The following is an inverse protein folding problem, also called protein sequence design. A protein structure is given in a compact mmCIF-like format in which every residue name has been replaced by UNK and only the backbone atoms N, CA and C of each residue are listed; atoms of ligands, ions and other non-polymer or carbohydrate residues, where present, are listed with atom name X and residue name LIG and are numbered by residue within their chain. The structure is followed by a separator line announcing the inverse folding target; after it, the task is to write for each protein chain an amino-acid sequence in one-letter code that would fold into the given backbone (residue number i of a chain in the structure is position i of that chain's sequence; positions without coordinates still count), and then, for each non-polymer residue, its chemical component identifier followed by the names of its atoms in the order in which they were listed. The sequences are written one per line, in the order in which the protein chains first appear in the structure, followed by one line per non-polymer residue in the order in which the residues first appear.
data_IF_414740791172
#
_entry.id   IF_414740791172
#
_cell.length_a   1.000
_cell.length_b   1.000
_cell.length_c   1.000
_cell.angle_alpha   90.00
_cell.angle_beta   90.00
_cell.angle_gamma   90.00
#
_symmetry.space_group_name_H-M   'P 1'
#
loop_
_entity.id
_entity.type
_entity.pdbx_description
1 polymer ?
#
# COMPACT_ATOMS: atom_id res chain seq x y z
N UNK A 1 -18.38 -19.50 7.03
CA UNK A 1 -17.74 -18.25 6.06
C UNK A 1 -17.51 -17.45 6.96
N UNK A 2 -15.61 -17.20 7.07
CA UNK A 2 -15.12 -16.02 7.48
C UNK A 2 -15.92 -15.13 7.80
N UNK A 3 -16.47 -13.74 8.23
CA UNK A 3 -16.62 -12.46 8.05
C UNK A 3 -15.63 -11.61 8.15
N UNK A 4 -14.83 -11.84 7.12
CA UNK A 4 -13.78 -10.59 6.74
C UNK A 4 -14.95 -9.35 6.32
N UNK A 5 -14.93 -8.52 7.07
CA UNK A 5 -15.08 -7.07 6.66
C UNK A 5 -14.16 -6.14 6.11
N UNK A 6 -14.08 -5.95 4.55
CA UNK A 6 -13.39 -4.91 4.29
C UNK A 6 -13.80 -3.84 4.81
N UNK A 7 -13.02 -2.79 5.32
CA UNK A 7 -13.18 -1.12 5.85
C UNK A 7 -12.29 -0.73 4.82
N UNK A 8 -12.85 -0.35 4.13
CA UNK A 8 -12.31 0.84 2.80
C UNK A 8 -12.02 2.15 3.64
N UNK A 9 -12.31 3.00 4.64
CA UNK A 9 -11.57 4.15 5.38
C UNK A 9 -10.05 3.28 5.95
N UNK A 10 -9.92 2.14 6.82
CA UNK A 10 -8.97 1.55 7.17
C UNK A 10 -7.71 1.65 6.13
N UNK A 11 -8.24 1.08 5.22
CA UNK A 11 -7.37 0.73 3.83
C UNK A 11 -6.81 2.01 3.41
N UNK A 12 -7.65 2.88 3.30
CA UNK A 12 -7.46 3.94 2.69
C UNK A 12 -6.33 4.73 3.71
N UNK A 13 -6.47 4.89 5.08
CA UNK A 13 -5.63 4.91 6.12
C UNK A 13 -3.73 4.70 6.11
N UNK A 14 -3.90 3.19 5.65
CA UNK A 14 -3.14 2.40 5.34
C UNK A 14 -2.64 2.92 3.70
N UNK A 15 -3.00 3.25 2.93
CA UNK A 15 -2.12 3.68 1.60
C UNK A 15 -1.48 4.85 2.08
N UNK A 16 -2.46 5.84 2.67
CA UNK A 16 -1.76 6.96 3.19
C UNK A 16 -0.32 7.08 3.68
N UNK A 17 -0.72 6.31 4.94
CA UNK A 17 0.57 5.79 6.08
C UNK A 17 1.76 5.04 4.96
N UNK A 18 1.50 4.03 3.99
CA UNK A 18 2.70 3.94 3.33
C UNK A 18 3.08 5.13 2.19
N UNK A 19 2.60 5.86 1.68
CA UNK A 19 2.93 6.71 1.01
C UNK A 19 3.91 7.71 1.45
N UNK A 20 3.13 8.43 2.92
CA UNK A 20 4.02 9.30 3.63
C UNK A 20 5.06 8.59 4.01
N UNK A 21 5.77 7.40 4.45
CA UNK A 21 6.43 7.05 5.08
C UNK A 21 7.26 6.82 4.19
N UNK A 22 6.75 6.30 2.09
CA UNK A 22 7.86 6.54 1.03
C UNK A 22 8.38 7.94 0.96
N UNK A 23 7.77 8.68 0.82
CA UNK A 23 8.04 10.05 0.92
C UNK A 23 9.46 10.65 2.02
N UNK A 24 8.86 10.36 2.89
CA UNK A 24 9.77 10.35 4.34
C UNK A 24 11.11 9.96 4.01
N UNK A 25 11.52 8.48 3.41
CA UNK A 25 12.47 7.94 3.22
C UNK A 25 13.00 8.13 1.68
N UNK A 26 12.66 8.47 1.10
CA UNK A 26 13.13 9.44 -0.37
C UNK A 26 14.18 10.64 0.21
N UNK A 27 13.42 11.45 0.96
CA UNK A 27 14.01 12.31 1.49
C UNK A 27 15.27 12.28 2.62
N UNK A 28 15.65 11.35 2.62
CA UNK A 28 16.75 10.75 4.04
C UNK A 28 17.87 10.79 3.55
N UNK A 29 18.16 10.72 2.13
CA UNK A 29 19.26 10.61 1.31
C UNK A 29 20.29 11.61 2.28
N UNK A 30 21.35 10.61 2.60
CA UNK A 30 22.64 10.87 3.62
C UNK A 30 23.66 11.33 2.40
N UNK A 31 24.56 12.54 2.76
CA UNK A 31 25.52 12.60 1.61
C UNK A 31 26.83 12.70 2.54
N UNK A 32 28.21 11.98 2.08
CA UNK A 32 29.39 12.51 2.88
C UNK A 32 30.23 12.96 2.49
N UNK A 33 30.51 14.43 2.49
CA UNK A 33 31.00 15.15 2.38
C UNK A 33 32.80 14.68 2.28
N UNK A 34 33.45 15.16 1.10
CA UNK A 34 34.88 15.05 1.08
C UNK A 34 35.81 15.45 1.75
N UNK A 35 36.36 15.08 3.35
CA UNK A 35 36.43 15.73 4.20
C UNK A 35 38.18 15.53 3.63
N UNK A 36 38.93 14.66 3.55
CA UNK A 36 40.50 14.10 3.90
C UNK A 36 40.65 13.46 4.83
N UNK A 37 39.62 12.98 5.81
CA UNK A 37 39.94 12.59 6.85
C UNK A 37 40.51 11.07 7.17
N UNK A 38 41.29 10.92 8.17
CA UNK A 38 41.44 9.70 7.81
C UNK A 38 40.36 8.63 8.31
N UNK A 39 39.32 9.21 9.18
CA UNK A 39 37.94 8.67 8.99
C UNK A 39 37.21 8.07 7.74
N UNK A 40 37.12 9.38 6.93
CA UNK A 40 36.57 9.33 5.54
C UNK A 40 35.84 7.79 5.47
N UNK A 41 36.96 6.92 4.83
CA UNK A 41 36.52 5.41 4.52
C UNK A 41 35.54 4.93 5.60
N UNK A 42 35.61 5.43 6.55
CA UNK A 42 34.96 4.51 7.70
C UNK A 42 33.70 5.32 7.96
N UNK A 43 33.15 6.57 7.45
CA UNK A 43 31.68 7.10 7.12
C UNK A 43 31.36 6.94 6.12
N UNK A 44 31.86 6.85 4.91
CA UNK A 44 31.50 6.40 3.94
C UNK A 44 30.91 4.91 4.12
N UNK A 45 31.68 3.93 4.41
CA UNK A 45 30.69 2.79 4.51
C UNK A 45 29.72 2.46 5.89
N UNK A 46 29.38 3.77 6.72
CA UNK A 46 28.43 3.50 7.30
C UNK A 46 27.26 4.67 7.06
N UNK A 47 27.69 5.28 5.96
CA UNK A 47 26.58 5.94 5.17
C UNK A 47 26.01 5.47 4.09
N UNK A 48 26.91 4.30 3.29
CA UNK A 48 26.19 3.54 2.32
C UNK A 48 25.08 2.06 3.06
N UNK A 49 25.95 1.49 4.15
CA UNK A 49 24.67 0.89 5.13
C UNK A 49 23.91 1.32 5.39
N UNK A 50 23.49 2.68 6.17
CA UNK A 50 22.44 3.53 5.71
C UNK A 50 21.40 3.35 4.28
N UNK A 51 22.26 4.51 3.84
CA UNK A 51 21.24 4.07 1.82
C UNK A 51 20.73 3.02 1.84
N UNK A 52 21.11 1.65 2.06
CA UNK A 52 21.09 0.52 1.60
C UNK A 52 19.89 0.28 2.68
N UNK A 53 20.04 0.22 3.99
CA UNK A 53 18.75 -0.34 4.50
C UNK A 53 17.44 0.89 4.26
N UNK A 54 17.95 2.51 4.04
CA UNK A 54 16.64 2.97 3.34
C UNK A 54 16.28 2.40 2.29
N UNK A 55 16.91 2.20 1.20
CA UNK A 55 16.67 1.17 -0.12
C UNK A 55 15.51 0.30 0.04
N UNK A 56 16.33 -0.97 0.92
CA UNK A 56 15.27 -2.21 1.64
C UNK A 56 14.11 -1.83 1.94
N UNK A 57 14.00 -0.71 2.83
CA UNK A 57 12.51 -0.15 3.69
C UNK A 57 11.77 0.58 2.26
N UNK A 58 12.14 1.70 1.20
CA UNK A 58 11.31 1.68 0.09
C UNK A 58 10.89 0.17 -0.60
N UNK A 59 11.35 -0.44 -0.76
CA UNK A 59 10.85 -1.77 -1.26
C UNK A 59 9.88 -2.27 -1.05
N UNK A 60 9.69 -2.63 0.73
CA UNK A 60 8.84 -3.20 1.23
C UNK A 60 8.15 -2.11 1.33
N UNK A 61 8.42 -1.26 1.46
CA UNK A 61 7.44 0.24 1.81
C UNK A 61 6.39 -0.33 0.19
N UNK A 62 6.98 0.14 -1.08
CA UNK A 62 6.07 -0.26 -2.49
C UNK A 62 5.24 -1.38 -2.46
N UNK A 63 5.97 -2.29 -1.97
CA UNK A 63 5.41 -3.95 -1.73
C UNK A 63 4.34 -3.75 -0.68
N UNK A 64 4.22 -3.43 -0.09
CA UNK A 64 2.73 -3.30 0.53
C UNK A 64 1.85 -2.50 0.27
N UNK A 65 2.54 -1.19 -0.20
CA UNK A 65 0.74 -0.16 -1.17
C UNK A 65 0.73 -0.97 -2.08
N UNK A 66 1.30 -1.50 -3.17
CA UNK A 66 0.69 -2.49 -4.09
C UNK A 66 -0.54 -3.14 -3.65
N UNK A 67 -0.10 -4.11 -2.42
CA UNK A 67 -1.05 -5.05 -2.40
C UNK A 67 -2.22 -4.64 -1.60
N UNK A 68 -1.78 -3.97 -0.84
CA UNK A 68 -3.13 -3.09 -0.05
C UNK A 68 -4.13 -2.07 -1.39
N UNK A 69 -3.23 -2.17 -2.00
CA UNK A 69 -4.09 -0.95 -3.56
C UNK A 69 -4.66 -2.38 -4.44
N UNK A 70 -4.27 -3.18 -4.26
CA UNK A 70 -4.76 -4.69 -5.13
C UNK A 70 -5.70 -5.26 -4.65
N UNK A 71 -5.96 -5.62 -3.41
CA UNK A 71 -6.69 -5.94 -2.62
C UNK A 71 -8.64 -5.05 -2.54
N UNK A 72 -7.70 -3.70 -2.41
CA UNK A 72 -8.95 -2.77 -2.16
C UNK A 72 -9.74 -2.91 -3.56
N UNK A 73 -8.75 -2.36 -4.76
CA UNK A 73 -9.52 -2.93 -6.18
C UNK A 73 -10.51 -4.14 -6.36
N UNK A 74 -10.14 -5.35 -5.81
CA UNK A 74 -10.71 -6.63 -5.87
C UNK A 74 -11.58 -6.48 -4.75
N UNK A 75 -12.18 -6.24 -3.51
CA UNK A 75 -13.25 -5.98 -2.67
C UNK A 75 -14.13 -5.04 -3.37
N UNK A 76 -13.92 -3.77 -3.51
CA UNK A 76 -14.55 -2.94 -5.08
C UNK A 76 -15.33 -3.60 -5.69
N UNK A 77 -14.28 -4.65 -6.82
CA UNK A 77 -15.50 -5.53 -7.75
C UNK A 77 -16.03 -6.31 -7.41
N UNK A 78 -15.83 -7.17 -6.57
CA UNK A 78 -17.17 -7.88 -5.81
C UNK A 78 -17.72 -7.55 -5.11
N UNK A 79 -17.83 -6.11 -4.54
CA UNK A 79 -18.74 -5.84 -3.88
C UNK A 79 -20.03 -5.27 -5.05
N UNK A 80 -19.85 -3.95 -5.85
CA UNK A 80 -20.04 -4.19 -6.54
C UNK A 80 -20.70 -5.33 -8.06
N UNK A 81 -20.24 -6.35 -8.04
CA UNK A 81 -20.90 -7.28 -8.69
C UNK A 81 -22.04 -7.71 -7.87
N UNK A 82 -22.00 -8.33 -6.35
CA UNK A 82 -22.86 -8.76 -5.62
C UNK A 82 -24.08 -7.60 -5.73
N UNK A 83 -23.35 -6.32 -5.33
CA UNK A 83 -24.77 -5.47 -5.49
C UNK A 83 -25.28 -5.42 -6.61
N UNK A 84 -24.75 -5.89 -7.95
CA UNK A 84 -26.04 -5.72 -8.91
C UNK A 84 -26.36 -6.99 -9.27
N UNK A 85 -25.92 -7.79 -8.80
CA UNK A 85 -26.28 -9.51 -8.61
C UNK A 85 -27.73 -9.41 -7.37
N UNK A 86 -27.52 -8.88 -6.80
CA UNK A 86 -28.77 -8.59 -5.79
C UNK A 86 -30.27 -7.64 -6.31
N UNK A 87 -30.08 -6.35 -6.81
CA UNK A 87 -30.45 -5.49 -8.17
C UNK A 87 -31.07 -6.40 -8.69
N UNK A 88 -30.51 -7.33 -9.13
CA UNK A 88 -31.03 -7.73 -10.89
C UNK A 88 -32.04 -8.97 -10.01
N UNK A 89 -31.67 -9.88 -8.82
CA UNK A 89 -32.20 -11.05 -8.41
C UNK A 89 -33.94 -10.34 -7.65
N UNK A 90 -33.80 -9.21 -7.48
CA UNK A 90 -34.82 -8.60 -7.18
C UNK A 90 -35.68 -8.24 -8.25
N UNK A 91 -35.12 -7.73 -9.23
CA UNK A 91 -36.14 -7.41 -10.56
C UNK A 91 -36.51 -9.02 -10.98
N UNK A 92 -35.81 -9.69 -10.93
CA UNK A 92 -36.54 -11.26 -11.54
C UNK A 92 -37.84 -11.60 -10.63
N UNK A 93 -37.48 -11.01 -9.23
CA UNK A 93 -38.48 -11.79 -7.90
C UNK A 93 -39.36 -11.04 -8.16
N UNK A 94 -39.69 -9.69 -8.48
CA UNK A 94 -40.86 -9.17 -9.12
C UNK A 94 -41.63 -9.26 -10.24
N UNK A 95 -41.15 -9.93 -11.18
CA UNK A 95 -41.58 -9.86 -12.19
C UNK A 95 -41.81 -11.22 -12.42
N UNK A 96 -41.26 -12.12 -11.85
CA UNK A 96 -41.83 -13.73 -11.14
C UNK A 96 -43.36 -13.86 -10.50
N UNK A 97 -43.46 -13.04 -9.10
CA UNK A 97 -44.52 -12.73 -8.48
C UNK A 97 -45.77 -11.93 -9.31
N UNK A 98 -45.66 -11.46 -10.33
CA UNK A 98 -46.72 -10.90 -11.12
C UNK A 98 -47.42 -12.05 -12.50
N UNK A 99 -47.04 -13.03 -12.60
CA UNK A 99 -47.58 -13.74 -13.45
C UNK A 99 -48.01 -14.81 -12.27
#
# INVERSE_FOLDING_TARGET
MSKISWDFTEVKVAQERCKDALDQLDSANLDTPATGSVHQPLLEKKINKITKATTDMVTVLRLMYMGIEGADKLFRTVDNQNAADLIAAGFYRKTTRKK
#
